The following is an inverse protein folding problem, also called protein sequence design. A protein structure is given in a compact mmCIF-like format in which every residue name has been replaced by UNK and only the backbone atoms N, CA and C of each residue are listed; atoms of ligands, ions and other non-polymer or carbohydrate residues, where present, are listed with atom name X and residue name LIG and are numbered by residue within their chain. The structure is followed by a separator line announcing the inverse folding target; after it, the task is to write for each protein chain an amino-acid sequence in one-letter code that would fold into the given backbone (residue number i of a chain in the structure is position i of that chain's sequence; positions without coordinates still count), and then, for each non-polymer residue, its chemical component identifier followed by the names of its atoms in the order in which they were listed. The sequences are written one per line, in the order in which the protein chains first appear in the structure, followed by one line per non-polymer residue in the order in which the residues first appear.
data_IF_021057850740
#
_entry.id   IF_021057850740
#
_cell.length_a   1.000
_cell.length_b   1.000
_cell.length_c   1.000
_cell.angle_alpha   90.00
_cell.angle_beta   90.00
_cell.angle_gamma   90.00
#
_symmetry.space_group_name_H-M   'P 1'
#
loop_
_entity.id
_entity.type
_entity.pdbx_description
1 polymer ?
#
# COMPACT_ATOMS: atom_id res chain seq x y z
N UNK A 1 17.42 -24.75 6.03
CA UNK A 1 16.05 -24.15 5.82
C UNK A 1 16.20 -22.46 6.85
N UNK A 2 16.71 -21.81 5.19
CA UNK A 2 16.67 -20.32 5.90
C UNK A 2 14.63 -19.88 6.66
N UNK A 3 15.30 -19.39 7.94
CA UNK A 3 14.11 -18.78 8.66
C UNK A 3 13.70 -17.35 7.86
N UNK A 4 12.35 -17.47 7.72
CA UNK A 4 11.65 -16.38 6.88
C UNK A 4 11.51 -15.25 8.03
N UNK A 5 12.31 -14.21 8.11
CA UNK A 5 12.22 -12.72 8.33
C UNK A 5 11.07 -11.98 7.97
N UNK A 6 10.40 -12.17 8.94
CA UNK A 6 8.72 -12.25 8.91
C UNK A 6 8.92 -10.05 8.95
N UNK A 7 9.88 -9.88 9.91
CA UNK A 7 10.23 -8.48 10.37
C UNK A 7 10.43 -7.92 8.47
N UNK A 8 11.64 -8.30 8.03
CA UNK A 8 11.77 -7.69 6.78
C UNK A 8 10.71 -7.73 5.86
N UNK A 9 10.25 -8.83 5.54
CA UNK A 9 8.90 -8.63 4.33
C UNK A 9 7.84 -7.32 4.91
N UNK A 10 7.32 -7.45 6.24
CA UNK A 10 6.11 -6.78 6.46
C UNK A 10 6.61 -5.20 6.22
N UNK A 11 8.08 -4.54 6.13
CA UNK A 11 9.44 -3.38 5.85
C UNK A 11 8.52 -3.37 4.63
N UNK A 12 9.20 -4.68 3.47
CA UNK A 12 9.13 -4.39 2.29
C UNK A 12 7.32 -3.96 1.85
N UNK A 13 6.82 -4.70 2.00
CA UNK A 13 5.71 -4.61 1.63
C UNK A 13 4.87 -3.39 2.28
N UNK A 14 4.54 -2.99 3.55
CA UNK A 14 4.82 -1.74 3.37
C UNK A 14 5.51 -0.87 2.65
N UNK A 15 6.54 -0.48 2.68
CA UNK A 15 6.90 0.26 1.56
C UNK A 15 6.39 0.67 0.01
N UNK A 16 6.08 -0.60 -0.40
CA UNK A 16 5.50 -1.02 -1.58
C UNK A 16 4.13 -0.43 -1.88
N UNK A 17 3.36 -0.41 -0.75
CA UNK A 17 1.76 -0.36 -0.48
C UNK A 17 1.99 1.31 -0.57
N UNK A 18 2.63 1.86 0.68
CA UNK A 18 2.91 3.46 0.61
C UNK A 18 2.79 3.78 -0.85
N UNK A 19 3.80 3.46 -1.30
CA UNK A 19 3.92 4.15 -3.02
C UNK A 19 3.30 4.35 -3.82
N UNK A 20 2.58 2.71 -3.37
CA UNK A 20 1.37 2.73 -4.44
C UNK A 20 0.36 3.61 -4.36
N UNK A 21 -0.31 4.01 -2.57
CA UNK A 21 -1.20 4.90 -2.10
C UNK A 21 -0.63 6.20 -2.63
N UNK A 22 0.05 6.63 -2.44
CA UNK A 22 1.03 8.11 -2.89
C UNK A 22 0.62 8.09 -4.40
N UNK A 23 1.11 7.30 -5.48
CA UNK A 23 0.91 7.46 -6.54
C UNK A 23 -0.84 7.40 -7.07
N UNK A 24 -1.67 7.05 -6.13
CA UNK A 24 -3.12 6.99 -6.17
C UNK A 24 -3.46 7.89 -5.91
N UNK A 25 -2.72 9.00 -4.78
CA UNK A 25 -3.82 10.05 -4.17
C UNK A 25 -3.51 11.19 -5.00
N UNK A 26 -2.36 11.05 -5.90
CA UNK A 26 -1.26 12.06 -6.36
C UNK A 26 -2.64 13.51 -6.71
N UNK A 27 -1.83 14.58 -6.39
CA UNK A 27 -2.73 16.09 -6.62
C UNK A 27 -2.65 15.81 -7.75
N UNK A 28 -4.43 16.26 -8.68
CA UNK A 28 -4.89 16.71 -10.21
C UNK A 28 -4.88 18.09 -9.57
N UNK A 29 -4.44 18.99 -10.25
CA UNK A 29 -4.29 20.34 -10.52
C UNK A 29 -5.84 21.12 -10.57
N UNK A 30 -7.03 20.04 -10.42
CA UNK A 30 -8.43 20.50 -10.64
C UNK A 30 -8.97 20.53 -9.14
N UNK A 31 -8.23 19.84 -8.18
CA UNK A 31 -8.68 19.72 -7.08
C UNK A 31 -8.45 20.58 -6.08
N UNK A 32 -8.95 20.78 -4.99
CA UNK A 32 -8.94 21.40 -3.54
C UNK A 32 -7.67 21.01 -2.77
N UNK A 33 -6.70 21.60 -2.83
CA UNK A 33 -5.85 21.39 -2.34
C UNK A 33 -5.89 21.41 -0.42
N UNK A 34 -6.64 22.01 0.01
CA UNK A 34 -7.16 21.46 1.21
C UNK A 34 -8.07 20.40 1.42
N UNK A 35 -8.46 19.55 0.69
CA UNK A 35 -9.13 18.18 0.66
C UNK A 35 -8.12 17.11 0.37
N UNK A 36 -7.02 17.31 -0.60
CA UNK A 36 -6.05 16.67 -0.91
C UNK A 36 -4.97 16.17 0.55
N UNK A 37 -4.55 17.67 1.04
CA UNK A 37 -3.82 17.65 2.43
C UNK A 37 -4.84 16.70 3.60
N UNK A 38 -5.84 16.84 3.33
CA UNK A 38 -6.77 16.92 4.52
C UNK A 38 -6.57 14.53 4.26
N UNK A 39 -6.71 14.20 3.51
CA UNK A 39 -6.66 12.61 2.66
C UNK A 39 -5.30 12.11 2.92
N UNK A 40 -4.35 12.81 2.51
CA UNK A 40 -2.84 12.66 2.65
C UNK A 40 -2.30 12.51 4.01
N UNK A 41 -2.90 13.10 4.75
CA UNK A 41 -3.00 13.12 5.96
C UNK A 41 -3.38 11.82 6.74
N UNK A 42 -4.41 11.59 6.67
CA UNK A 42 -5.75 10.43 6.94
C UNK A 42 -4.74 9.45 6.62
N UNK A 43 -4.23 9.24 5.42
CA UNK A 43 -3.92 7.98 4.79
C UNK A 43 -2.33 7.93 5.55
N UNK A 44 -1.63 8.53 5.23
CA UNK A 44 -0.18 8.54 5.85
C UNK A 44 0.10 8.89 7.37
N UNK A 45 -0.60 9.21 8.00
CA UNK A 45 -0.46 9.63 9.44
C UNK A 45 0.03 8.23 10.27
N UNK A 46 0.31 7.40 9.91
CA UNK A 46 1.32 6.20 10.85
C UNK A 46 -0.02 4.98 10.45
N UNK A 47 1.05 3.54 9.90
CA UNK A 47 -0.28 2.56 9.91
C UNK A 47 0.41 1.31 9.84
N UNK A 48 0.39 -0.33 10.04
CA UNK A 48 1.52 -1.17 9.48
C UNK A 48 0.70 -1.51 8.21
N UNK A 49 -0.22 -1.15 7.98
CA UNK A 49 -1.18 -1.92 6.21
C UNK A 49 -0.86 -3.17 6.14
N UNK A 50 -1.16 -3.69 7.24
CA UNK A 50 -1.46 -5.27 7.38
C UNK A 50 -2.09 -5.84 6.39
N UNK A 51 -3.86 -5.18 6.19
CA UNK A 51 -4.99 -5.57 5.57
C UNK A 51 -4.32 -5.73 3.80
N UNK A 52 -3.83 -4.58 3.49
CA UNK A 52 -2.84 -4.57 2.29
C UNK A 52 -1.97 -5.74 2.32
N UNK A 53 -1.06 -5.58 3.19
CA UNK A 53 -0.29 -6.77 3.17
C UNK A 53 -0.53 -8.19 3.26
N UNK A 54 -1.85 -8.92 3.74
CA UNK A 54 -2.47 -9.86 3.37
C UNK A 54 -2.75 -9.94 2.15
N UNK A 55 -4.08 -9.14 1.57
CA UNK A 55 -4.19 -8.58 0.16
C UNK A 55 -3.13 -9.60 -0.95
N UNK A 56 -1.52 -8.48 -0.58
CA UNK A 56 -0.66 -8.65 -1.49
C UNK A 56 -0.59 -10.82 -1.44
N UNK A 57 -0.26 -10.84 -0.24
CA UNK A 57 0.27 -12.22 0.13
C UNK A 57 -0.98 -13.84 -0.31
N UNK A 58 -2.20 -13.05 -0.23
CA UNK A 58 -3.12 -14.27 -0.44
C UNK A 58 -3.14 -14.56 -2.08
N UNK A 59 -3.19 -13.15 -2.65
CA UNK A 59 -3.24 -12.70 -4.19
C UNK A 59 -1.88 -13.29 -4.76
N UNK A 60 -0.65 -13.43 -4.55
CA UNK A 60 0.35 -13.98 -4.41
C UNK A 60 0.66 -16.01 -4.26
N UNK A 61 -0.48 -16.50 -3.41
CA UNK A 61 -0.91 -17.77 -3.30
C UNK A 61 -1.11 -18.26 -4.60
N UNK A 62 -2.09 -17.68 -5.34
CA UNK A 62 -2.62 -17.81 -6.58
C UNK A 62 -2.22 -17.67 -7.91
N UNK A 63 -0.88 -16.80 -7.97
CA UNK A 63 0.01 -16.55 -9.07
C UNK A 63 0.01 -15.24 -9.16
N UNK A 64 -0.75 -14.30 -8.29
CA UNK A 64 -1.15 -13.35 -8.71
C UNK A 64 0.07 -12.13 -8.75
N UNK A 65 0.24 -11.33 -9.90
CA UNK A 65 1.72 -10.47 -9.74
C UNK A 65 0.94 -8.87 -9.15
N UNK A 66 1.99 -8.21 -8.03
CA UNK A 66 1.84 -7.12 -7.26
C UNK A 66 1.05 -6.29 -8.29
N UNK A 67 1.50 -5.61 -9.57
CA UNK A 67 0.97 -4.86 -10.31
C UNK A 67 -0.64 -4.81 -10.38
N UNK A 68 -1.17 -5.89 -10.34
CA UNK A 68 -3.01 -6.25 -10.45
C UNK A 68 -3.32 -6.13 -9.33
N UNK A 69 -2.82 -6.66 -8.21
CA UNK A 69 -3.00 -7.03 -6.72
C UNK A 69 -3.05 -5.49 -5.90
N UNK A 70 -2.58 -4.83 -6.47
CA UNK A 70 -2.13 -3.32 -5.42
C UNK A 70 -3.61 -2.38 -5.69
N UNK A 71 -4.41 -2.01 -6.60
CA UNK A 71 -5.40 -1.34 -6.01
C UNK A 71 -6.71 -1.92 -5.32
N UNK A 72 -6.48 -3.23 -5.22
CA UNK A 72 -7.28 -4.02 -4.26
C UNK A 72 -6.85 -3.96 -3.19
N UNK A 73 -5.41 -4.04 -2.79
CA UNK A 73 -4.94 -3.68 -2.07
C UNK A 73 -5.09 -2.52 -1.40
N UNK A 74 -4.59 -1.31 -1.76
CA UNK A 74 -5.00 0.24 -1.37
C UNK A 74 -6.33 1.01 -1.48
N UNK A 75 -7.46 -0.18 -1.78
CA UNK A 75 -8.61 0.30 -1.31
C UNK A 75 -9.33 0.28 -0.35
#
# INVERSE_FOLDING_TARGET
MSVFDIQNYLKERKSLIDRALDRYLRESKKHSQTLYRAMHYGVFSGGKRLRPILILAAGELFGGKHKWLLPFACA
#
